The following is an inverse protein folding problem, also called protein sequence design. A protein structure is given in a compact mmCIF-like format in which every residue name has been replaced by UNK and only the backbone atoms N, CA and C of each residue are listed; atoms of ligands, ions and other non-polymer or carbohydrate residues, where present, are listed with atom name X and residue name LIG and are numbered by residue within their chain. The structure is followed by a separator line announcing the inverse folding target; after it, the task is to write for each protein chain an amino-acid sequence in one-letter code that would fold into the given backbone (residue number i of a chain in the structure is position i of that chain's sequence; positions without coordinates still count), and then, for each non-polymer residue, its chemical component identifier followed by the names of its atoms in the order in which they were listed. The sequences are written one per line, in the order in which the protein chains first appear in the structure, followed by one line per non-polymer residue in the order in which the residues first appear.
data_IF_830774318841
#
_entry.id   IF_830774318841
#
_cell.length_a   1.000
_cell.length_b   1.000
_cell.length_c   1.000
_cell.angle_alpha   90.00
_cell.angle_beta   90.00
_cell.angle_gamma   90.00
#
_symmetry.space_group_name_H-M   'P 1'
#
loop_
_entity.id
_entity.type
_entity.pdbx_description
1 polymer ?
#
# COMPACT_ATOMS: atom_id res chain seq x y z
N UNK A 1 18.80 -30.36 -14.31
CA UNK A 1 19.36 -29.21 -15.10
C UNK A 1 18.70 -29.43 -16.35
N UNK A 2 17.14 -28.86 -16.47
CA UNK A 2 16.76 -29.06 -17.89
C UNK A 2 16.73 -27.74 -18.86
N UNK A 3 17.28 -27.70 -19.98
CA UNK A 3 17.67 -27.03 -20.85
C UNK A 3 16.32 -26.32 -21.25
N UNK A 4 16.22 -24.61 -21.61
CA UNK A 4 15.44 -24.42 -21.78
C UNK A 4 15.06 -24.09 -23.42
N UNK A 5 15.41 -24.93 -23.89
CA UNK A 5 15.35 -24.88 -25.32
C UNK A 5 14.13 -25.72 -25.27
N UNK A 6 12.81 -26.52 -24.59
CA UNK A 6 12.42 -27.04 -25.28
C UNK A 6 10.67 -26.41 -25.40
N UNK A 7 10.19 -26.79 -25.93
CA UNK A 7 8.22 -26.05 -26.50
C UNK A 7 8.11 -26.68 -25.23
N UNK A 8 6.91 -25.36 -24.98
CA UNK A 8 6.01 -25.97 -24.07
C UNK A 8 5.17 -27.01 -24.40
N UNK A 9 5.84 -28.29 -23.86
CA UNK A 9 4.87 -29.38 -23.52
C UNK A 9 3.93 -29.25 -23.30
N UNK A 10 2.93 -29.05 -23.35
CA UNK A 10 1.71 -29.76 -23.40
C UNK A 10 1.48 -31.41 -23.21
N UNK A 11 1.58 -31.48 -21.73
CA UNK A 11 1.87 -33.31 -21.65
C UNK A 11 -0.01 -33.33 -21.01
N UNK A 12 -0.16 -34.55 -22.26
CA UNK A 12 -1.46 -35.04 -22.14
C UNK A 12 -2.72 -33.73 -22.38
N UNK A 13 -3.94 -34.06 -22.77
CA UNK A 13 -4.75 -32.56 -23.74
C UNK A 13 -4.88 -31.42 -22.94
N UNK A 14 -4.91 -31.54 -22.14
CA UNK A 14 -5.90 -30.40 -21.26
C UNK A 14 -5.15 -29.98 -19.91
N UNK A 15 -3.53 -29.67 -19.41
CA UNK A 15 -3.20 -29.12 -18.42
C UNK A 15 -2.08 -28.38 -18.78
N UNK A 16 -1.66 -27.34 -18.74
CA UNK A 16 -0.54 -26.35 -18.47
C UNK A 16 0.38 -26.49 -17.64
N UNK A 17 1.59 -26.68 -17.38
CA UNK A 17 2.78 -26.25 -16.73
C UNK A 17 3.18 -25.24 -16.71
N UNK A 18 3.76 -23.88 -16.04
CA UNK A 18 4.21 -22.87 -16.22
C UNK A 18 5.48 -23.22 -15.97
N UNK A 19 6.47 -22.28 -16.67
CA UNK A 19 7.74 -22.62 -16.42
C UNK A 19 8.05 -21.74 -14.87
N UNK A 20 8.74 -21.91 -13.75
CA UNK A 20 9.48 -20.65 -13.28
C UNK A 20 10.31 -20.11 -12.96
N UNK A 21 10.66 -19.65 -14.30
CA UNK A 21 11.83 -18.29 -14.72
C UNK A 21 12.40 -19.24 -16.08
N UNK A 22 13.30 -17.78 -16.14
CA UNK A 22 14.36 -18.02 -17.36
C UNK A 22 15.78 -17.75 -17.21
N UNK A 23 16.94 -18.32 -18.09
CA UNK A 23 18.10 -18.25 -17.72
C UNK A 23 18.84 -17.74 -18.79
N UNK A 24 19.59 -16.91 -17.84
CA UNK A 24 20.66 -15.39 -18.94
C UNK A 24 21.88 -16.70 -19.10
N UNK A 25 22.52 -16.84 -20.16
CA UNK A 25 23.47 -17.11 -19.92
C UNK A 25 25.03 -16.47 -19.91
N UNK A 26 25.06 -15.72 -18.89
CA UNK A 26 26.15 -15.22 -18.12
C UNK A 26 26.53 -16.37 -17.04
N UNK A 27 28.09 -16.55 -17.21
CA UNK A 27 28.77 -16.96 -16.52
C UNK A 27 27.93 -18.56 -15.89
N UNK A 28 27.86 -18.76 -14.86
CA UNK A 28 27.01 -20.67 -14.48
C UNK A 28 25.64 -20.08 -14.73
N UNK A 29 25.15 -19.11 -15.56
CA UNK A 29 23.78 -19.41 -15.57
C UNK A 29 23.13 -18.35 -14.67
N UNK A 30 22.40 -17.18 -14.80
CA UNK A 30 21.77 -16.34 -13.98
C UNK A 30 20.48 -16.86 -14.09
N UNK A 31 19.70 -17.24 -13.51
CA UNK A 31 18.10 -17.96 -13.54
C UNK A 31 17.06 -16.58 -13.11
N UNK A 32 16.34 -15.74 -13.50
CA UNK A 32 15.23 -15.05 -12.82
C UNK A 32 14.43 -15.63 -12.99
N UNK A 33 13.74 -15.31 -11.53
CA UNK A 33 12.21 -16.13 -11.47
C UNK A 33 10.92 -15.63 -12.13
N UNK A 34 10.12 -15.71 -12.23
CA UNK A 34 8.97 -15.12 -12.99
C UNK A 34 8.24 -14.60 -11.50
N UNK A 35 7.74 -15.37 -10.20
CA UNK A 35 7.65 -14.98 -9.37
C UNK A 35 8.71 -13.72 -8.80
N UNK A 36 9.82 -13.34 -8.87
CA UNK A 36 10.43 -12.22 -8.87
C UNK A 36 10.00 -11.14 -9.72
N UNK A 37 10.32 -11.68 -10.90
CA UNK A 37 9.20 -10.77 -11.62
C UNK A 37 7.86 -9.93 -11.66
N UNK A 38 7.26 -10.75 -10.89
CA UNK A 38 5.12 -10.28 -10.73
C UNK A 38 5.55 -9.74 -9.32
N UNK A 39 6.63 -9.79 -8.45
CA UNK A 39 7.07 -8.97 -7.39
C UNK A 39 7.17 -7.40 -7.71
N UNK A 40 8.16 -7.46 -8.63
CA UNK A 40 8.69 -5.65 -9.16
C UNK A 40 7.96 -5.41 -10.09
N UNK A 41 6.57 -5.90 -10.84
CA UNK A 41 5.99 -4.93 -11.76
C UNK A 41 4.46 -4.80 -10.37
N UNK A 42 4.55 -5.51 -9.38
CA UNK A 42 3.58 -5.15 -8.36
C UNK A 42 4.15 -3.82 -7.63
N UNK A 43 5.33 -3.70 -7.21
CA UNK A 43 6.12 -2.85 -6.88
C UNK A 43 6.12 -1.72 -7.45
N UNK A 44 6.44 -1.58 -9.23
CA UNK A 44 6.26 -0.37 -9.63
C UNK A 44 4.61 0.01 -10.35
N UNK A 45 4.20 -0.72 -10.30
CA UNK A 45 2.77 -0.47 -10.39
C UNK A 45 1.85 0.65 -9.10
N UNK A 46 2.13 -0.07 -7.88
CA UNK A 46 1.96 0.09 -6.70
C UNK A 46 2.51 1.76 -6.63
N UNK A 47 3.72 2.14 -7.03
CA UNK A 47 4.64 3.39 -7.09
C UNK A 47 4.14 4.39 -7.80
N UNK A 48 3.57 3.90 -9.26
CA UNK A 48 2.57 4.82 -10.33
C UNK A 48 1.44 4.97 -9.27
N UNK A 49 0.49 4.39 -9.13
CA UNK A 49 -0.44 4.67 -8.07
C UNK A 49 -0.73 5.43 -7.10
N UNK A 50 0.55 5.02 -5.95
CA UNK A 50 0.65 6.17 -4.98
C UNK A 50 1.18 7.19 -5.57
N UNK A 51 2.31 7.72 -6.42
CA UNK A 51 2.48 9.39 -7.28
C UNK A 51 1.09 9.68 -7.78
N UNK A 52 0.64 8.58 -8.24
CA UNK A 52 -0.98 9.44 -8.50
C UNK A 52 -1.93 9.70 -7.79
N UNK A 53 -1.73 9.42 -6.64
CA UNK A 53 -2.77 10.03 -5.30
C UNK A 53 -1.79 11.05 -4.53
N UNK A 54 -0.80 10.98 -4.61
CA UNK A 54 0.27 11.89 -4.04
C UNK A 54 -0.45 13.36 -5.08
N UNK A 55 -0.30 13.45 -5.90
CA UNK A 55 -0.25 14.27 -6.99
C UNK A 55 -2.31 14.83 -6.69
N UNK A 56 -2.69 14.42 -6.87
CA UNK A 56 -4.09 14.20 -6.38
C UNK A 56 -4.31 14.73 -4.86
N UNK A 57 -3.41 14.55 -4.27
CA UNK A 57 -4.01 14.77 -2.61
C UNK A 57 -3.06 16.19 -2.26
N UNK A 58 -2.50 16.82 -3.51
CA UNK A 58 -1.28 18.03 -2.74
C UNK A 58 0.01 17.48 -1.94
N UNK A 59 0.10 15.97 -1.90
CA UNK A 59 1.06 15.92 -1.78
C UNK A 59 2.33 15.70 -2.68
N UNK A 60 3.75 16.32 -2.88
CA UNK A 60 5.11 16.35 -3.85
C UNK A 60 5.13 14.88 -4.21
N UNK A 61 4.97 14.89 -5.61
CA UNK A 61 4.87 13.62 -6.16
C UNK A 61 6.26 13.21 -5.73
N UNK A 62 7.24 13.45 -5.76
CA UNK A 62 8.76 13.03 -5.76
C UNK A 62 9.00 12.31 -4.37
N UNK A 63 8.28 12.50 -3.48
CA UNK A 63 7.71 11.81 -2.09
C UNK A 63 7.57 10.33 -2.27
N UNK A 64 7.18 10.18 -3.32
CA UNK A 64 6.72 8.59 -3.42
C UNK A 64 8.17 8.30 -3.84
N UNK A 65 9.02 8.60 -4.31
CA UNK A 65 10.75 8.14 -4.24
C UNK A 65 11.43 7.75 -2.55
N UNK A 66 10.63 8.98 -1.71
CA UNK A 66 11.44 8.55 -0.43
C UNK A 66 10.82 7.93 0.76
N UNK A 67 9.39 8.04 -0.13
CA UNK A 67 8.59 6.75 0.69
C UNK A 67 9.29 5.28 -0.17
N UNK A 68 9.47 5.02 -0.85
CA UNK A 68 10.46 3.17 -1.60
C UNK A 68 11.15 3.13 -0.61
N UNK A 69 11.99 4.12 -0.61
CA UNK A 69 13.50 4.25 0.21
C UNK A 69 13.26 4.02 1.34
N UNK A 70 12.16 4.60 1.94
CA UNK A 70 12.35 3.97 3.54
C UNK A 70 11.11 2.42 3.58
N UNK A 71 10.56 2.31 2.82
CA UNK A 71 9.41 1.13 2.59
C UNK A 71 10.63 -0.25 2.48
N UNK A 72 11.19 -0.27 1.62
CA UNK A 72 12.07 -0.97 0.95
C UNK A 72 13.08 -1.58 2.03
N UNK A 73 13.93 -1.16 2.14
CA UNK A 73 15.07 -1.15 2.79
C UNK A 73 14.88 -1.79 4.09
N UNK A 74 13.91 -1.27 4.95
CA UNK A 74 13.43 -1.54 6.21
C UNK A 74 12.46 -2.74 6.00
N UNK A 75 11.56 -3.05 4.68
CA UNK A 75 11.06 -4.25 4.69
C UNK A 75 11.79 -5.65 4.50
N UNK A 76 12.82 -5.64 3.84
CA UNK A 76 14.02 -6.24 3.59
C UNK A 76 14.37 -7.02 4.70
N UNK A 77 15.43 -5.91 5.31
CA UNK A 77 15.81 -6.07 6.96
C UNK A 77 14.72 -6.82 7.68
N UNK A 78 13.89 -5.94 7.94
CA UNK A 78 12.67 -6.91 8.85
C UNK A 78 12.03 -8.12 8.30
N UNK A 79 12.09 -8.33 7.30
CA UNK A 79 11.87 -9.57 6.39
C UNK A 79 12.93 -11.00 6.95
N UNK A 80 14.20 -10.02 6.82
CA UNK A 80 15.10 -11.50 6.96
C UNK A 80 15.41 -11.41 8.85
N UNK A 81 15.47 -9.99 9.03
CA UNK A 81 15.57 -10.50 10.83
C UNK A 81 14.33 -11.04 11.88
N UNK A 82 13.39 -10.75 11.00
CA UNK A 82 12.30 -11.66 11.76
C UNK A 82 12.35 -13.10 11.20
N UNK A 83 12.79 -13.38 10.41
CA UNK A 83 12.99 -15.16 9.32
C UNK A 83 14.35 -15.86 10.36
N UNK A 84 15.45 -15.09 10.77
CA UNK A 84 16.25 -15.69 11.62
C UNK A 84 16.22 -15.85 12.90
N UNK A 85 15.01 -15.20 12.87
CA UNK A 85 14.49 -14.78 14.31
C UNK A 85 13.29 -16.05 15.24
N UNK A 86 13.42 -16.20 14.33
CA UNK A 86 11.76 -17.29 14.71
C UNK A 86 12.10 -18.73 13.95
N UNK A 87 13.22 -18.84 12.73
CA UNK A 87 13.42 -20.46 12.17
C UNK A 87 14.35 -20.77 13.40
N UNK A 88 13.88 -22.04 13.29
CA UNK A 88 15.22 -22.77 14.57
C UNK A 88 16.19 -23.36 13.42
N UNK A 89 15.96 -23.52 12.26
CA UNK A 89 17.21 -23.74 11.98
C UNK A 89 18.07 -22.88 11.37
N UNK A 90 17.85 -21.72 11.21
CA UNK A 90 19.01 -21.02 10.77
C UNK A 90 19.39 -19.43 12.09
N UNK A 91 20.62 -19.56 11.85
CA UNK A 91 21.57 -19.04 12.60
C UNK A 91 21.28 -17.11 12.39
N UNK A 92 21.54 -16.52 13.42
CA UNK A 92 21.73 -15.05 13.38
C UNK A 92 23.13 -14.46 12.25
N UNK A 93 24.13 -15.56 12.83
CA UNK A 93 25.55 -15.68 11.97
C UNK A 93 25.05 -15.50 10.28
N UNK A 94 23.96 -16.53 10.20
CA UNK A 94 23.70 -16.18 8.68
C UNK A 94 22.92 -15.14 7.64
N UNK A 95 22.46 -14.13 9.10
CA UNK A 95 21.70 -12.52 8.55
C UNK A 95 21.85 -12.20 7.61
N UNK A 96 23.49 -12.48 6.51
CA UNK A 96 23.71 -11.31 5.78
C UNK A 96 23.96 -12.41 4.52
N UNK A 97 23.09 -13.93 4.56
CA UNK A 97 22.95 -14.73 3.11
C UNK A 97 21.82 -14.70 2.72
N UNK A 98 21.14 -14.01 1.72
CA UNK A 98 19.80 -13.27 1.48
C UNK A 98 19.80 -14.08 -0.08
N UNK A 99 20.75 -14.47 -0.66
CA UNK A 99 20.84 -15.69 -2.05
C UNK A 99 20.17 -16.89 -0.93
N UNK A 100 20.26 -17.35 0.08
CA UNK A 100 19.38 -18.80 0.31
C UNK A 100 18.25 -18.77 0.55
N UNK A 101 17.66 -17.37 0.64
CA UNK A 101 16.29 -17.29 0.24
C UNK A 101 15.95 -17.32 1.99
N UNK A 102 14.78 -17.61 2.86
CA UNK A 102 14.14 -17.01 4.00
C UNK A 102 14.03 -15.74 4.21
N UNK A 103 13.14 -15.01 4.04
CA UNK A 103 12.25 -14.15 4.08
C UNK A 103 10.79 -14.27 4.97
N UNK A 104 11.03 -13.82 5.81
CA UNK A 104 9.33 -13.76 6.50
C UNK A 104 8.40 -12.60 6.40
N UNK A 105 7.39 -13.16 5.79
CA UNK A 105 5.76 -12.06 5.25
C UNK A 105 5.93 -11.15 6.33
N UNK A 106 5.60 -11.64 7.81
CA UNK A 106 5.23 -10.68 8.70
C UNK A 106 6.57 -9.66 8.96
N UNK A 107 7.94 -10.10 9.15
CA UNK A 107 8.67 -9.18 9.29
C UNK A 107 9.07 -8.22 8.36
N UNK A 108 8.42 -8.48 7.13
CA UNK A 108 8.29 -7.43 5.67
C UNK A 108 7.46 -6.46 6.30
N UNK A 109 6.15 -7.00 6.64
CA UNK A 109 5.35 -5.72 6.66
C UNK A 109 5.23 -4.93 8.22
N UNK A 110 6.41 -5.52 9.08
CA UNK A 110 6.09 -4.64 10.05
C UNK A 110 7.67 -3.77 9.98
N UNK A 111 9.02 -3.86 8.99
CA UNK A 111 9.48 -3.34 8.66
C UNK A 111 9.14 -2.57 7.68
N UNK A 112 8.14 -2.48 6.69
CA UNK A 112 7.26 -1.68 5.71
C UNK A 112 6.38 -0.82 6.89
N UNK A 113 5.81 -1.36 7.34
CA UNK A 113 4.97 -0.14 8.81
C UNK A 113 6.10 0.74 9.15
N UNK A 114 7.25 0.38 9.38
CA UNK A 114 8.12 1.10 10.40
C UNK A 114 8.95 1.95 9.29
N UNK A 115 9.18 1.97 8.14
CA UNK A 115 9.19 2.75 6.88
C UNK A 115 8.60 3.89 6.67
N UNK A 116 7.46 3.01 6.58
CA UNK A 116 5.92 4.35 6.60
C UNK A 116 6.40 5.27 7.62
N UNK A 117 6.22 4.97 9.04
CA UNK A 117 6.84 5.93 10.02
C UNK A 117 7.68 6.43 9.80
N UNK A 118 8.48 6.19 9.60
CA UNK A 118 9.84 7.05 9.39
C UNK A 118 9.75 7.77 8.18
N UNK A 119 9.01 7.81 7.35
CA UNK A 119 8.60 8.36 6.04
C UNK A 119 8.15 9.75 6.51
N UNK A 120 7.15 9.34 7.61
CA UNK A 120 5.83 9.98 8.22
C UNK A 120 6.49 11.15 9.29
N UNK A 121 7.27 10.79 9.94
CA UNK A 121 8.29 11.72 10.81
C UNK A 121 9.32 12.50 10.00
N UNK A 122 10.27 12.43 9.14
CA UNK A 122 10.95 12.65 8.05
C UNK A 122 9.97 14.05 7.74
N UNK A 123 9.17 13.70 6.69
CA UNK A 123 8.57 14.72 6.33
C UNK A 123 7.26 15.44 6.59
N UNK A 124 6.90 15.44 8.20
CA UNK A 124 6.21 15.69 9.05
C UNK A 124 4.78 16.07 8.31
N UNK A 125 4.24 14.46 8.08
CA UNK A 125 3.25 14.34 7.17
C UNK A 125 2.50 13.49 8.09
N UNK A 126 1.03 13.82 7.90
CA UNK A 126 -0.42 12.92 9.05
C UNK A 126 0.21 11.30 8.38
N UNK A 127 0.19 10.25 9.24
CA UNK A 127 0.50 8.87 9.18
C UNK A 127 -0.85 8.51 7.94
N UNK A 128 -1.79 8.54 8.48
CA UNK A 128 -3.42 7.92 7.83
C UNK A 128 -3.86 8.71 6.61
N UNK A 129 -3.12 9.81 6.89
CA UNK A 129 -2.98 10.40 4.94
C UNK A 129 -1.78 9.93 3.93
N UNK A 130 -1.08 9.31 4.67
CA UNK A 130 0.41 8.67 3.63
C UNK A 130 -0.41 7.37 3.60
N UNK A 131 -0.75 6.26 4.24
CA UNK A 131 -1.52 5.43 4.33
C UNK A 131 -2.86 5.14 3.27
N UNK A 132 -3.46 5.74 3.12
CA UNK A 132 -4.73 6.09 2.56
C UNK A 132 -4.21 6.18 0.96
N UNK A 133 -3.10 6.60 1.14
CA UNK A 133 -2.42 6.85 -0.94
C UNK A 133 -2.08 5.58 -0.71
N UNK A 134 -1.61 5.23 -0.23
CA UNK A 134 -0.37 4.03 -0.11
C UNK A 134 -0.85 2.76 -0.39
N UNK A 135 -1.99 2.18 0.54
CA UNK A 135 -2.94 0.83 0.55
C UNK A 135 -3.66 0.54 -0.42
N UNK A 136 -4.07 1.49 -1.69
CA UNK A 136 -4.67 1.07 -2.86
C UNK A 136 -3.32 0.44 -3.82
N UNK A 137 -2.21 1.12 -3.85
CA UNK A 137 -0.62 0.74 -4.35
C UNK A 137 -0.53 -1.13 -3.95
N UNK A 138 -0.46 -0.75 -2.80
CA UNK A 138 0.21 -2.07 -1.97
C UNK A 138 -1.24 -3.54 -2.31
N UNK A 139 -2.40 -3.59 -2.35
CA UNK A 139 -3.66 -4.11 -2.60
C UNK A 139 -3.40 -4.35 -4.39
N UNK A 140 -3.20 -3.49 -4.88
CA UNK A 140 -2.83 -3.64 -6.51
C UNK A 140 -1.79 -4.89 -6.77
N UNK A 141 -0.73 -4.18 -6.01
CA UNK A 141 0.47 -5.12 -5.83
C UNK A 141 0.25 -6.71 -5.34
N UNK A 142 -0.33 -6.60 -4.23
CA UNK A 142 -0.88 -8.03 -3.88
C UNK A 142 -1.43 -8.70 -5.01
N UNK A 143 -2.32 -7.81 -5.74
CA UNK A 143 -3.36 -8.81 -6.99
C UNK A 143 -2.37 -9.45 -7.87
N UNK A 144 -1.38 -8.30 -7.93
CA UNK A 144 -0.15 -8.80 -9.04
C UNK A 144 0.62 -10.20 -8.86
N UNK A 145 0.86 -9.59 -7.77
CA UNK A 145 1.97 -10.90 -6.71
C UNK A 145 1.43 -12.06 -6.44
N UNK A 146 -0.05 -12.42 -6.25
CA UNK A 146 -0.76 -13.73 -7.07
C UNK A 146 -0.16 -14.43 -7.85
N UNK A 147 -0.06 -13.92 -8.91
CA UNK A 147 0.60 -14.70 -10.33
C UNK A 147 1.90 -15.18 -9.86
N UNK A 148 2.44 -14.60 -9.68
CA UNK A 148 3.71 -15.44 -8.79
C UNK A 148 3.30 -16.66 -8.16
N UNK A 149 2.83 -16.67 -6.93
CA UNK A 149 2.61 -18.88 -6.77
C UNK A 149 1.95 -19.10 -8.24
N UNK A 150 1.22 -19.06 -8.98
CA UNK A 150 1.04 -19.83 -10.06
C UNK A 150 1.99 -20.31 -10.65
N UNK A 151 3.27 -19.01 -10.52
CA UNK A 151 4.29 -20.02 -11.85
C UNK A 151 5.35 -20.54 -10.78
N UNK A 152 5.00 -20.03 -9.45
CA UNK A 152 5.84 -20.97 -8.04
C UNK A 152 4.79 -22.58 -7.79
N UNK A 153 3.49 -22.82 -8.60
CA UNK A 153 2.48 -23.60 -8.47
C UNK A 153 2.90 -23.65 -6.49
N UNK A 154 2.10 -22.76 -6.12
CA UNK A 154 1.68 -22.20 -4.50
C UNK A 154 1.13 -22.06 -4.03
N UNK A 155 0.03 -22.11 -3.06
CA UNK A 155 -1.46 -21.31 -2.44
C UNK A 155 -2.62 -21.90 -3.85
N UNK A 156 -2.67 -23.02 -3.71
CA UNK A 156 -3.54 -24.01 -4.33
C UNK A 156 -4.84 -24.30 -3.25
N UNK A 157 -5.77 -24.41 -3.86
CA UNK A 157 -7.06 -24.90 -2.81
C UNK A 157 -6.98 -26.49 -2.99
N UNK A 158 -8.10 -26.88 -2.51
CA UNK A 158 -8.53 -28.32 -1.97
C UNK A 158 -8.55 -29.10 -3.43
N UNK A 159 -8.45 -30.54 -3.86
CA UNK A 159 -8.05 -31.45 -4.93
C UNK A 159 -9.71 -31.18 -5.53
N UNK A 160 -9.52 -30.89 -7.00
CA UNK A 160 -10.63 -31.00 -7.72
C UNK A 160 -10.77 -32.71 -8.68
N UNK A 161 -11.78 -33.27 -7.96
CA UNK A 161 -11.61 -34.38 -8.52
C UNK A 161 -12.87 -34.30 -9.86
N UNK A 162 -13.98 -33.51 -9.75
CA UNK A 162 -14.85 -33.63 -10.90
C UNK A 162 -13.98 -32.82 -12.32
N UNK A 163 -14.40 -33.89 -13.28
CA UNK A 163 -13.14 -33.18 -14.58
C UNK A 163 -13.95 -32.38 -15.20
N UNK A 164 -15.27 -32.12 -15.18
CA UNK A 164 -15.63 -30.49 -15.77
C UNK A 164 -14.82 -29.47 -15.31
N UNK A 165 -14.56 -29.27 -13.81
CA UNK A 165 -13.91 -28.04 -13.10
C UNK A 165 -12.39 -28.40 -13.49
N UNK A 166 -11.98 -29.10 -14.36
CA UNK A 166 -10.60 -29.40 -14.42
C UNK A 166 -9.55 -28.99 -15.68
N UNK A 167 -10.03 -27.11 -15.47
CA UNK A 167 -9.61 -26.03 -16.32
C UNK A 167 -9.20 -25.10 -15.99
N UNK A 168 -8.21 -23.89 -16.22
CA UNK A 168 -8.52 -22.55 -15.83
C UNK A 168 -10.26 -21.71 -16.27
N UNK A 169 -10.19 -20.91 -15.41
CA UNK A 169 -10.06 -20.66 -13.98
C UNK A 169 -10.63 -21.18 -12.75
N UNK A 170 -11.27 -22.63 -13.15
CA UNK A 170 -11.54 -22.91 -12.01
C UNK A 170 -10.07 -24.28 -11.19
N UNK A 171 -9.77 -24.51 -11.58
CA UNK A 171 -8.31 -25.50 -11.19
C UNK A 171 -7.31 -25.31 -12.44
N UNK A 172 -5.93 -25.73 -11.51
CA UNK A 172 -4.83 -25.60 -11.73
C UNK A 172 -4.14 -27.23 -11.56
N UNK A 173 -3.71 -27.73 -12.66
CA UNK A 173 -2.93 -28.89 -12.26
C UNK A 173 -1.36 -28.36 -11.80
N UNK A 174 -1.19 -29.45 -10.61
CA UNK A 174 0.24 -29.17 -9.33
C UNK A 174 0.67 -30.14 -10.16
N UNK A 175 2.50 -29.99 -10.72
CA UNK A 175 3.43 -31.47 -11.08
C UNK A 175 3.90 -32.25 -10.08
N UNK A 176 3.92 -31.23 -8.62
CA UNK A 176 4.38 -32.21 -7.37
C UNK A 176 3.50 -33.37 -7.19
N UNK A 177 1.78 -32.87 -7.01
CA UNK A 177 1.16 -33.64 -6.62
C UNK A 177 0.22 -34.58 -6.85
N UNK A 178 0.61 -34.23 -8.77
CA UNK A 178 -0.28 -35.03 -9.93
C UNK A 178 -1.81 -35.11 -9.96
N UNK A 179 -2.47 -33.55 -9.34
CA UNK A 179 -3.55 -33.42 -9.24
C UNK A 179 -4.00 -32.14 -9.67
N UNK A 180 -4.73 -32.10 -10.15
CA UNK A 180 -6.19 -30.76 -10.09
C UNK A 180 -6.18 -29.70 -9.01
N UNK A 181 -5.88 -29.22 -8.86
CA UNK A 181 -6.57 -27.88 -7.66
C UNK A 181 -7.02 -26.78 -7.74
N UNK A 182 -7.86 -26.49 -6.47
CA UNK A 182 -8.33 -24.84 -7.26
C UNK A 182 -7.83 -23.89 -7.36
N UNK A 183 -7.97 -22.85 -8.36
CA UNK A 183 -6.93 -21.57 -8.66
C UNK A 183 -6.75 -20.67 -8.09
N UNK A 184 -6.81 -21.27 -6.28
CA UNK A 184 -6.73 -19.86 -5.56
C UNK A 184 -6.36 -18.84 -5.74
N UNK A 185 -4.86 -18.26 -6.06
CA UNK A 185 -4.08 -17.41 -6.75
C UNK A 185 -4.96 -16.36 -7.40
N UNK A 186 -5.69 -17.20 -8.28
CA UNK A 186 -6.83 -16.62 -9.56
C UNK A 186 -7.45 -15.84 -8.59
N UNK A 187 -8.50 -16.15 -7.93
CA UNK A 187 -9.75 -15.97 -6.92
C UNK A 187 -9.47 -14.38 -6.31
N UNK A 188 -7.95 -14.88 -5.84
CA UNK A 188 -7.15 -13.96 -4.74
C UNK A 188 -6.92 -12.71 -5.32
N UNK A 189 -6.23 -12.99 -6.63
CA UNK A 189 -6.39 -11.98 -7.58
C UNK A 189 -7.18 -10.86 -8.02
N UNK A 190 -8.13 -11.65 -8.34
CA UNK A 190 -9.18 -11.00 -8.69
C UNK A 190 -10.24 -10.20 -7.82
N UNK A 191 -10.22 -10.32 -6.41
CA UNK A 191 -10.94 -10.04 -5.13
C UNK A 191 -10.12 -9.21 -5.02
N UNK A 192 -8.51 -9.00 -4.71
CA UNK A 192 -7.28 -8.08 -4.33
C UNK A 192 -7.53 -6.65 -5.70
N UNK A 193 -7.88 -7.47 -7.18
CA UNK A 193 -8.07 -5.90 -8.08
C UNK A 193 -9.13 -5.22 -7.77
N UNK A 194 -10.47 -5.93 -7.22
CA UNK A 194 -11.70 -5.45 -6.74
C UNK A 194 -11.58 -4.28 -5.86
N UNK A 195 -11.02 -5.09 -4.77
CA UNK A 195 -10.74 -4.25 -3.67
C UNK A 195 -9.85 -2.63 -4.54
N UNK A 196 -9.08 -3.19 -4.83
CA UNK A 196 -7.81 -2.14 -5.67
C UNK A 196 -9.02 -0.78 -6.40
N UNK A 197 -9.79 -1.38 -7.45
CA UNK A 197 -10.75 -0.60 -8.05
C UNK A 197 -11.74 0.16 -7.37
N UNK A 198 -12.48 -0.59 -6.04
CA UNK A 198 -13.19 0.16 -5.12
C UNK A 198 -12.28 1.69 -4.07
N UNK A 199 -11.25 1.02 -3.82
CA UNK A 199 -9.95 1.79 -3.07
C UNK A 199 -9.85 3.12 -3.89
N UNK A 200 -9.63 2.80 -5.01
CA UNK A 200 -8.74 4.11 -6.27
C UNK A 200 -9.75 4.77 -6.44
N UNK A 201 -11.48 4.00 -6.52
CA UNK A 201 -12.27 5.03 -7.18
C UNK A 201 -12.49 6.28 -6.05
N UNK A 202 -13.00 5.37 -4.96
CA UNK A 202 -12.95 6.10 -3.18
C UNK A 202 -12.22 7.18 -3.02
N UNK A 203 -10.64 6.59 -3.46
CA UNK A 203 -9.09 8.19 -3.55
C UNK A 203 -9.92 8.87 -4.32
N UNK A 204 -10.22 8.79 -5.47
CA UNK A 204 -10.06 9.48 -6.84
C UNK A 204 -11.58 10.50 -6.88
N UNK A 205 -12.41 10.04 -6.56
CA UNK A 205 -13.57 10.26 -6.97
C UNK A 205 -14.54 11.05 -5.43
N UNK A 206 -14.41 10.66 -4.12
CA UNK A 206 -14.93 10.66 -3.11
C UNK A 206 -14.63 11.35 -1.89
N UNK A 207 -13.16 10.82 -1.62
CA UNK A 207 -12.30 11.11 -0.44
C UNK A 207 -11.69 12.68 -0.88
N UNK A 208 -12.30 13.26 0.01
CA UNK A 208 -11.62 15.20 -0.24
C UNK A 208 -10.97 15.50 0.85
N UNK A 209 -11.52 14.98 2.14
CA UNK A 209 -10.85 16.16 3.36
C UNK A 209 -10.01 14.70 4.57
N UNK A 210 -11.33 13.47 4.92
CA UNK A 210 -11.25 12.64 5.64
C UNK A 210 -9.59 11.93 5.67
N UNK A 211 -8.92 11.58 6.57
CA UNK A 211 -7.81 10.94 6.61
C UNK A 211 -8.21 9.60 7.20
N UNK A 212 -7.78 8.00 6.68
CA UNK A 212 -7.81 6.72 7.01
C UNK A 212 -8.93 6.12 6.46
N UNK A 213 -10.05 6.71 5.95
CA UNK A 213 -11.09 5.88 5.23
C UNK A 213 -10.93 4.52 4.35
N UNK A 214 -9.80 4.92 3.30
CA UNK A 214 -9.25 4.22 2.30
C UNK A 214 -8.26 3.15 3.42
N UNK A 215 -7.36 3.05 4.24
CA UNK A 215 -6.61 2.48 4.98
C UNK A 215 -7.47 1.68 5.91
N UNK A 216 -8.86 2.11 6.36
CA UNK A 216 -9.90 1.36 6.90
C UNK A 216 -10.24 0.39 5.71
N UNK A 217 -10.76 0.36 4.69
CA UNK A 217 -11.17 0.12 3.99
C UNK A 217 -10.02 -1.32 3.09
N UNK A 218 -9.19 -1.14 3.43
CA UNK A 218 -7.99 -1.88 3.03
C UNK A 218 -7.98 -3.10 4.10
N UNK A 219 -7.77 -2.59 5.40
CA UNK A 219 -8.10 -3.16 6.41
C UNK A 219 -9.34 -4.45 6.36
N UNK A 220 -10.57 -4.33 6.16
CA UNK A 220 -11.55 -4.49 6.45
C UNK A 220 -11.65 -5.58 4.72
N UNK A 221 -11.32 -5.17 3.36
CA UNK A 221 -11.15 -5.53 2.36
C UNK A 221 -10.46 -7.01 2.48
N UNK A 222 -9.34 -6.35 2.05
CA UNK A 222 -8.65 -7.90 2.43
C UNK A 222 -8.58 -8.51 3.98
N UNK A 223 -8.56 -8.35 4.97
CA UNK A 223 -8.88 -8.71 5.94
C UNK A 223 -9.92 -9.89 5.85
N UNK A 224 -11.31 -9.36 5.35
CA UNK A 224 -12.10 -10.25 4.77
C UNK A 224 -11.96 -11.61 3.66
N UNK A 225 -11.09 -10.89 2.77
CA UNK A 225 -11.18 -11.99 1.77
C UNK A 225 -9.94 -12.85 2.24
N UNK A 226 -8.59 -12.28 2.87
CA UNK A 226 -7.87 -13.56 4.05
C UNK A 226 -8.74 -14.50 5.10
N UNK A 227 -9.57 -13.96 5.33
CA UNK A 227 -9.78 -14.79 6.54
C UNK A 227 -10.59 -15.92 5.67
N UNK A 228 -11.39 -15.24 4.88
CA UNK A 228 -12.79 -16.79 4.03
C UNK A 228 -11.56 -17.37 3.56
N UNK A 229 -10.00 -16.89 2.63
CA UNK A 229 -9.66 -18.00 1.66
C UNK A 229 -8.64 -19.05 2.53
N UNK A 230 -8.13 -18.15 3.55
CA UNK A 230 -7.14 -18.69 4.63
C UNK A 230 -7.45 -20.94 4.61
N UNK A 231 -8.37 -20.66 5.84
CA UNK A 231 -8.93 -22.03 5.93
C UNK A 231 -9.23 -23.09 4.86
N UNK A 232 -9.39 -22.29 3.43
CA UNK A 232 -9.88 -23.38 2.04
C UNK A 232 -8.31 -23.59 1.44
N UNK A 233 -7.51 -22.86 2.01
CA UNK A 233 -5.58 -23.58 1.47
C UNK A 233 -5.22 -25.12 2.34
N UNK A 234 -4.52 -24.97 0.89
CA UNK A 234 -3.92 -27.05 1.65
C UNK A 234 -2.45 -26.11 2.34
N UNK A 235 -1.97 -27.01 2.94
CA UNK A 235 -1.42 -26.46 3.81
C UNK A 235 -0.90 -25.47 4.66
N UNK A 236 -1.35 -25.54 6.20
CA UNK A 236 -1.58 -24.37 7.20
C UNK A 236 -1.00 -24.19 8.49
N UNK A 237 -0.43 -23.57 8.45
CA UNK A 237 0.42 -23.36 10.24
C UNK A 237 -0.85 -23.12 11.01
N UNK A 238 -0.82 -24.66 11.74
CA UNK A 238 -2.00 -24.69 12.93
C UNK A 238 -1.23 -23.99 14.44
N UNK A 239 -1.96 -22.75 15.16
CA UNK A 239 -1.97 -22.61 16.18
C UNK A 239 -2.42 -23.72 16.73
N UNK A 240 -1.73 -25.06 17.49
CA UNK A 240 -2.08 -26.12 18.84
C UNK A 240 -3.69 -26.14 19.11
N UNK A 241 -4.94 -25.66 17.91
CA UNK A 241 -6.43 -25.43 18.19
C UNK A 241 -6.74 -25.52 16.47
N UNK A 242 -7.07 -26.79 15.76
CA UNK A 242 -7.43 -26.39 14.41
C UNK A 242 -7.25 -24.82 13.60
N UNK A 243 -7.03 -24.35 14.11
CA UNK A 243 -7.15 -22.57 13.35
C UNK A 243 -6.23 -21.59 12.96
N UNK A 244 -5.66 -21.73 11.60
CA UNK A 244 -4.12 -20.81 11.09
C UNK A 244 -3.98 -19.42 12.06
N UNK A 245 -3.12 -19.08 12.45
CA UNK A 245 -2.67 -17.99 12.34
C UNK A 245 -3.05 -16.91 12.01
N UNK A 246 -2.25 -16.88 10.77
CA UNK A 246 -2.76 -16.14 9.71
C UNK A 246 -4.37 -15.79 9.68
N UNK A 247 -4.93 -16.69 9.41
CA UNK A 247 -6.68 -16.37 10.13
C UNK A 247 -7.60 -15.48 11.25
N UNK A 248 -6.70 -15.93 11.96
CA UNK A 248 -6.85 -14.60 13.39
C UNK A 248 -6.35 -13.48 12.88
N UNK A 249 -5.27 -13.35 12.85
CA UNK A 249 -4.80 -11.74 12.30
C UNK A 249 -5.86 -11.74 11.26
N UNK A 250 -6.12 -12.05 10.28
CA UNK A 250 -6.71 -11.46 8.96
C UNK A 250 -8.72 -10.94 9.64
N UNK A 251 -9.03 -11.86 10.58
CA UNK A 251 -10.34 -11.83 11.26
C UNK A 251 -10.02 -10.08 11.85
N UNK A 252 -9.39 -10.23 12.86
CA UNK A 252 -9.10 -9.04 13.67
C UNK A 252 -8.86 -8.03 13.10
N UNK A 253 -7.86 -7.81 11.52
CA UNK A 253 -7.51 -6.93 10.57
C UNK A 253 -9.01 -6.35 9.86
N UNK A 254 -10.08 -7.61 9.37
CA UNK A 254 -11.35 -7.40 9.46
C UNK A 254 -12.02 -6.39 10.35
N UNK A 255 -12.32 -7.12 11.33
CA UNK A 255 -12.71 -6.17 12.79
C UNK A 255 -12.88 -4.94 12.67
N UNK A 256 -11.43 -4.76 13.01
CA UNK A 256 -10.94 -3.69 13.31
C UNK A 256 -10.83 -2.22 12.44
N UNK A 257 -10.42 -3.10 10.93
CA UNK A 257 -10.93 -2.57 9.87
C UNK A 257 -12.55 -1.55 9.81
N UNK A 258 -13.72 -2.62 9.33
CA UNK A 258 -14.84 -2.61 9.63
C UNK A 258 -15.00 -1.25 10.79
N UNK A 259 -14.58 -1.71 12.04
CA UNK A 259 -15.00 -0.06 13.42
C UNK A 259 -14.58 0.66 12.95
N UNK A 260 -13.05 0.70 12.77
CA UNK A 260 -12.16 2.05 12.16
C UNK A 260 -13.22 3.01 10.96
N UNK A 261 -13.87 1.92 9.79
CA UNK A 261 -14.53 2.03 8.72
C UNK A 261 -15.66 3.32 9.27
N UNK A 262 -16.08 2.87 10.20
CA UNK A 262 -18.02 3.09 10.85
C UNK A 262 -17.68 4.40 11.87
N UNK A 263 -16.47 4.02 12.69
CA UNK A 263 -16.45 5.50 13.56
C UNK A 263 -15.77 6.74 12.33
N UNK A 264 -14.93 6.32 11.47
CA UNK A 264 -14.76 7.56 10.67
C UNK A 264 -15.66 7.75 9.64
N UNK A 265 -16.59 7.04 9.34
CA UNK A 265 -18.02 7.60 8.93
C UNK A 265 -18.83 8.53 9.77
N UNK A 266 -18.86 7.92 10.79
CA UNK A 266 -20.11 8.91 11.50
C UNK A 266 -19.15 10.19 12.58
N UNK A 267 -17.85 10.32 12.32
CA UNK A 267 -17.03 10.93 12.19
C UNK A 267 -17.36 12.55 11.45
N UNK A 268 -16.93 12.06 10.42
CA UNK A 268 -17.19 12.90 9.09
C UNK A 268 -18.29 13.20 9.09
N UNK A 269 -19.55 12.36 9.33
CA UNK A 269 -20.86 12.80 9.21
C UNK A 269 -21.08 14.36 10.49
N UNK A 270 -20.74 13.92 11.40
CA UNK A 270 -20.67 14.67 12.59
C UNK A 270 -19.81 16.31 12.29
N UNK A 271 -19.14 15.82 11.53
CA UNK A 271 -17.82 17.31 11.61
C UNK A 271 -18.64 18.14 10.40
N UNK A 272 -18.62 17.20 9.59
CA UNK A 272 -18.86 17.75 7.92
C UNK A 272 -20.05 17.95 7.45
N UNK A 273 -21.54 17.03 8.01
CA UNK A 273 -22.42 17.04 7.54
C UNK A 273 -22.38 15.67 6.23
N UNK A 274 -20.96 15.38 6.04
CA UNK A 274 -21.24 14.50 4.72
C UNK A 274 -20.16 13.11 5.31
N UNK A 275 -20.60 11.69 4.76
CA UNK A 275 -19.89 10.71 4.96
C UNK A 275 -18.18 10.72 4.09
N UNK A 276 -18.45 11.49 3.60
CA UNK A 276 -16.50 11.43 2.66
C UNK A 276 -15.89 12.74 2.60
N UNK A 277 -16.75 13.68 3.67
CA UNK A 277 -15.80 14.59 4.32
C UNK A 277 -16.18 16.31 3.42
N UNK A 278 -17.08 16.48 2.34
CA UNK A 278 -17.67 17.85 2.24
C UNK A 278 -18.77 17.42 1.82
N UNK A 279 -19.43 18.94 2.40
CA UNK A 279 -20.82 19.01 2.03
C UNK A 279 -21.15 19.37 0.71
N UNK A 280 -22.58 18.58 0.40
CA UNK A 280 -23.04 18.80 -0.92
C UNK A 280 -23.04 20.26 -1.75
N UNK A 281 -22.68 20.12 -2.75
CA UNK A 281 -22.26 21.31 -3.35
C UNK A 281 -21.23 22.44 -3.43
N UNK A 282 -20.17 21.92 -2.33
CA UNK A 282 -18.71 22.23 -2.25
C UNK A 282 -18.26 22.36 -3.30
N UNK A 283 -17.33 22.96 -3.44
CA UNK A 283 -16.10 22.59 -4.46
C UNK A 283 -15.25 21.53 -3.78
N UNK A 284 -14.60 20.80 -4.61
CA UNK A 284 -13.56 19.83 -3.35
C UNK A 284 -12.56 20.82 -2.99
N UNK A 285 -12.82 20.71 -1.43
CA UNK A 285 -11.44 21.50 -0.56
C UNK A 285 -10.23 21.19 -1.37
N UNK A 286 -9.58 21.57 -1.33
CA UNK A 286 -8.13 21.67 -2.01
C UNK A 286 -7.31 21.06 -0.58
N UNK A 287 -7.03 19.61 -0.09
CA UNK A 287 -6.68 19.14 1.00
C UNK A 287 -4.75 20.74 0.96
N UNK A 288 -4.53 21.11 1.96
CA UNK A 288 -3.57 21.66 2.31
C UNK A 288 -2.50 21.42 1.21
N UNK A 289 -1.38 22.08 0.64
CA UNK A 289 -0.46 21.77 -0.20
C UNK A 289 0.84 21.34 0.68
N UNK A 290 1.59 20.19 0.86
CA UNK A 290 2.54 20.03 1.35
C UNK A 290 3.68 21.02 0.53
N UNK A 291 4.66 21.14 1.66
CA UNK A 291 5.43 22.08 1.05
C UNK A 291 7.07 21.54 1.88
N UNK A 292 8.15 21.35 0.86
CA UNK A 292 9.38 21.24 1.44
C UNK A 292 9.66 21.80 2.81
N UNK A 293 10.78 21.14 3.40
CA UNK A 293 10.97 22.22 4.22
C UNK A 293 11.85 23.79 3.71
N UNK A 294 12.61 24.00 2.31
CA UNK A 294 12.83 25.33 2.27
C UNK A 294 12.08 25.95 1.76
N UNK A 295 10.55 25.44 0.86
CA UNK A 295 9.45 25.99 0.83
C UNK A 295 8.84 26.42 1.27
N UNK A 296 8.46 25.94 2.75
CA UNK A 296 8.17 26.70 4.13
C UNK A 296 8.81 27.70 4.95
N UNK A 297 10.42 27.46 4.46
CA UNK A 297 11.03 28.62 4.83
C UNK A 297 11.31 30.05 4.48
N UNK A 298 10.75 29.68 2.90
CA UNK A 298 11.10 30.71 1.90
C UNK A 298 8.86 31.27 1.87
N UNK A 299 8.52 30.88 2.04
CA UNK A 299 6.90 31.45 2.32
C UNK A 299 6.61 32.06 4.14
N UNK A 300 7.65 31.81 4.79
CA UNK A 300 7.43 32.43 5.70
C UNK A 300 8.42 33.52 5.98
N UNK A 301 9.53 33.52 5.28
CA UNK A 301 10.11 35.17 5.27
C UNK A 301 9.17 36.08 3.80
N UNK A 302 8.68 35.06 3.11
CA UNK A 302 7.63 36.31 2.45
C UNK A 302 6.42 36.60 2.94
N UNK A 303 6.03 35.80 4.31
CA UNK A 303 4.94 36.09 4.90
C UNK A 303 5.53 37.56 5.70
N UNK A 304 6.57 37.09 6.44
CA UNK A 304 7.44 38.08 7.40
C UNK A 304 7.39 39.48 7.43
N UNK A 305 7.99 39.83 5.46
CA UNK A 305 8.28 40.76 4.56
C UNK A 305 7.30 41.25 4.42
N UNK A 306 5.92 40.49 4.37
CA UNK A 306 4.55 41.31 3.72
C UNK A 306 3.56 41.69 5.03
N UNK A 307 4.24 41.33 6.61
CA UNK A 307 3.48 41.38 7.62
C UNK A 307 4.18 42.83 8.17
N UNK A 308 6.07 43.32 7.57
CA UNK A 308 6.63 44.21 8.14
C UNK A 308 6.16 45.08 7.21
N UNK A 309 6.03 45.30 6.23
CA UNK A 309 5.58 46.10 5.18
C UNK A 309 4.39 46.60 5.92
N UNK A 310 3.42 45.83 5.75
CA UNK A 310 1.93 46.64 6.44
C UNK A 310 2.07 47.13 7.61
N UNK A 311 2.95 46.68 8.58
CA UNK A 311 3.22 47.23 9.71
C UNK A 311 3.82 48.53 9.33
N UNK A 312 4.67 48.83 8.85
CA UNK A 312 5.43 50.06 8.07
C UNK A 312 4.01 51.31 7.72
N UNK A 313 3.51 50.75 7.06
CA UNK A 313 2.25 51.38 6.17
C UNK A 313 1.14 51.78 6.95
N UNK A 314 1.14 50.96 8.20
CA UNK A 314 0.23 51.51 8.95
C UNK A 314 0.55 52.55 9.95
N UNK A 315 2.05 52.80 10.50
CA UNK A 315 2.88 53.27 10.73
C UNK A 315 2.70 55.21 10.38
N UNK A 316 2.94 54.96 9.06
CA UNK A 316 3.55 55.51 8.02
C UNK A 316 1.76 56.76 7.94
N UNK A 317 0.74 56.28 7.82
CA UNK A 317 -0.58 56.95 8.11
C UNK A 317 -1.20 57.32 9.48
N UNK A 318 -0.41 56.91 10.73
CA UNK A 318 -1.07 57.55 11.96
C UNK A 318 -0.75 58.88 12.47
N UNK A 319 0.73 59.85 11.62
CA UNK A 319 0.91 60.63 11.83
C UNK A 319 -0.18 61.95 11.06
N UNK A 320 -0.24 61.41 9.86
CA UNK A 320 -1.35 62.44 9.06
C UNK A 320 -2.80 62.64 10.04
N UNK A 321 -3.25 61.59 10.96
CA UNK A 321 -4.49 61.72 11.19
C UNK A 321 -4.45 62.01 12.64
N UNK A 322 -3.26 61.78 13.07
CA UNK A 322 -2.81 62.94 14.55
C UNK A 322 -3.43 64.68 13.83
N UNK A 323 -2.52 64.70 12.71
CA UNK A 323 -2.85 66.27 12.17
C UNK A 323 -4.21 66.52 11.65
N UNK A 324 -4.78 66.21 11.44
CA UNK A 324 -6.00 66.10 11.24
C UNK A 324 -7.02 66.37 11.99
N UNK A 325 -6.86 65.84 13.46
CA UNK A 325 -7.19 65.66 14.46
C UNK A 325 -7.03 67.28 15.17
N UNK A 326 -5.75 67.47 14.97
CA UNK A 326 -5.55 68.97 15.63
C UNK A 326 -5.84 70.67 15.02
N UNK A 327 -6.09 70.60 13.57
CA UNK A 327 -6.31 71.33 12.84
C UNK A 327 -8.07 71.68 12.90
N UNK A 328 -8.79 70.27 13.93
CA UNK A 328 -10.70 71.60 13.91
C UNK A 328 -11.03 72.11 15.29
N UNK A 329 -9.65 72.03 16.02
CA UNK A 329 -10.00 72.59 17.67
C UNK A 329 -9.94 73.80 17.51
N UNK A 330 -9.18 74.36 16.16
CA UNK A 330 -8.45 76.06 16.15
C UNK A 330 -9.65 77.10 15.22
N UNK A 331 -11.00 76.13 15.27
CA UNK A 331 -11.78 77.43 14.79
C UNK A 331 -13.35 77.59 15.51
N UNK A 332 -13.25 77.66 16.65
CA UNK A 332 -14.24 78.23 17.12
C UNK A 332 -13.68 78.98 18.13
N UNK A 333 -13.39 80.08 18.31
CA UNK A 333 -13.17 81.36 19.31
C UNK A 333 -13.29 82.35 18.45
#
# INVERSE_FOLDING_TARGET
MRRFTEPIIMREPNYYIPDRGFTIPIGDGFTIYYYAVMIVLGIILATVVVYLLFKRRNIPGEWTIDLLLCILPLGIIGARTFYCATDPSTSMSEWLHFRDGGLSIIGGVIGGALGVILFCVIHKINFLRVADCLVPGVILAQGIGRWGNFFNQEVYGAEITNEALQWFPFGVYIESAHEWHYAFFFYESLLNLAIFAGLFTLMWKFLKKPHGLSFAGYLFGYGTVRSIMEPLRDNQYILGSNVPISQVFAILMAVGGALLFAALIVWNYKKYGSFFGAKTGEPLAVLPKYYTAEQRKKMEEARRSKVNAASAAAKAEQPEKDKAAQGDDDRED
#
